data_IF_054831673082
#
_entry.id   IF_054831673082
#
_cell.length_a   1.000
_cell.length_b   1.000
_cell.length_c   1.000
_cell.angle_alpha   90.00
_cell.angle_beta   90.00
_cell.angle_gamma   90.00
#
_symmetry.space_group_name_H-M   'P 1'
#
loop_
_entity.id
_entity.type
_entity.pdbx_description
1 polymer ?
#
# COMPACT_ATOMS: atom_id res chain seq x y z
N UNK A 1 41.89 -2.61 39.75
CA UNK A 1 40.26 -2.52 38.87
C UNK A 1 40.45 -3.18 37.71
N UNK A 2 39.82 -4.08 37.46
CA UNK A 2 39.97 -5.19 35.82
C UNK A 2 38.57 -5.50 35.64
N UNK A 3 37.62 -4.92 36.46
CA UNK A 3 36.13 -5.75 36.42
C UNK A 3 35.26 -4.87 35.40
N UNK A 4 35.52 -3.55 35.07
CA UNK A 4 34.41 -2.80 34.42
C UNK A 4 34.68 -3.04 32.83
N UNK A 5 35.67 -2.70 32.15
CA UNK A 5 35.34 -3.63 30.74
C UNK A 5 35.01 -5.07 30.35
N UNK A 6 34.96 -6.13 30.85
CA UNK A 6 34.08 -7.20 30.51
C UNK A 6 32.97 -6.92 30.34
N UNK A 7 32.14 -6.06 30.86
CA UNK A 7 30.58 -5.99 31.27
C UNK A 7 30.39 -4.81 30.28
N UNK A 8 31.07 -4.14 29.66
CA UNK A 8 30.82 -2.89 28.88
C UNK A 8 30.78 -3.52 27.18
N UNK A 9 31.81 -4.47 26.88
CA UNK A 9 31.83 -5.51 26.40
C UNK A 9 30.71 -6.75 25.74
N UNK A 10 30.11 -6.89 26.92
CA UNK A 10 28.81 -7.61 27.03
C UNK A 10 27.57 -7.07 25.85
N UNK A 11 27.51 -5.67 26.96
CA UNK A 11 26.22 -4.82 26.69
C UNK A 11 26.05 -4.40 25.02
N UNK A 12 27.78 -4.34 24.69
CA UNK A 12 27.61 -3.58 23.16
C UNK A 12 27.58 -4.97 22.05
N UNK A 13 27.72 -6.16 22.52
CA UNK A 13 27.76 -7.01 21.64
C UNK A 13 26.14 -7.47 21.66
N UNK A 14 25.20 -7.41 23.03
CA UNK A 14 24.04 -7.71 23.04
C UNK A 14 23.50 -6.88 21.76
N UNK A 15 23.73 -5.47 21.86
CA UNK A 15 22.98 -4.29 21.67
C UNK A 15 23.14 -4.48 19.97
N UNK A 16 24.55 -4.56 19.53
CA UNK A 16 24.85 -5.13 18.01
C UNK A 16 23.69 -6.37 17.17
N UNK A 17 23.73 -7.13 18.36
CA UNK A 17 22.83 -8.23 17.81
C UNK A 17 21.39 -8.10 18.25
N UNK A 18 20.86 -7.15 18.81
CA UNK A 18 19.81 -6.73 18.67
C UNK A 18 19.21 -5.87 17.68
N UNK A 19 20.33 -4.97 17.22
CA UNK A 19 19.84 -4.14 16.16
C UNK A 19 19.86 -4.68 14.65
N UNK A 20 20.51 -5.99 14.53
CA UNK A 20 20.84 -6.84 13.15
C UNK A 20 19.49 -7.78 13.33
N UNK A 21 18.77 -8.21 14.22
CA UNK A 21 17.29 -8.89 14.43
C UNK A 21 16.27 -8.17 13.91
N UNK A 22 16.89 -6.36 14.34
CA UNK A 22 15.35 -5.26 14.18
C UNK A 22 15.73 -4.97 12.69
N UNK A 23 17.04 -4.81 11.95
CA UNK A 23 16.80 -4.51 10.80
C UNK A 23 16.34 -5.87 9.68
N UNK A 24 16.35 -6.92 9.94
CA UNK A 24 16.31 -8.23 9.19
C UNK A 24 14.60 -8.01 9.38
N UNK A 25 13.83 -7.86 10.27
CA UNK A 25 12.31 -7.92 10.84
C UNK A 25 11.95 -6.54 9.91
N UNK A 26 12.15 -6.17 9.96
CA UNK A 26 11.92 -4.91 9.37
C UNK A 26 12.10 -4.58 7.82
N UNK A 27 13.08 -5.48 6.94
CA UNK A 27 13.52 -5.56 6.10
C UNK A 27 12.26 -6.64 5.01
N UNK A 28 12.22 -7.95 5.77
CA UNK A 28 11.36 -8.34 5.55
C UNK A 28 10.20 -8.09 5.29
N UNK A 29 9.60 -7.71 6.38
CA UNK A 29 8.00 -7.15 5.97
C UNK A 29 7.81 -6.03 5.66
N UNK A 30 8.51 -5.66 5.19
CA UNK A 30 8.51 -4.01 4.09
C UNK A 30 8.43 -4.67 2.66
N UNK A 31 9.29 -5.94 2.07
CA UNK A 31 9.53 -6.53 1.09
C UNK A 31 8.40 -7.40 0.45
N UNK A 32 7.54 -7.91 1.38
CA UNK A 32 6.15 -8.78 1.28
C UNK A 32 5.33 -8.08 1.23
N UNK A 33 4.81 -6.54 1.61
CA UNK A 33 3.77 -6.15 2.28
C UNK A 33 2.77 -6.05 0.61
N UNK A 34 1.30 -6.18 0.79
CA UNK A 34 0.85 -6.31 -0.05
C UNK A 34 -0.69 -4.97 0.25
N UNK A 35 -0.89 -3.98 -1.10
CA UNK A 35 -2.03 -3.57 -0.62
C UNK A 35 -2.75 -3.68 -1.92
N UNK A 36 -4.30 -3.90 -1.95
CA UNK A 36 -5.33 -4.23 -2.44
C UNK A 36 -5.81 -2.78 -3.05
N UNK A 37 -5.85 -2.89 -4.18
CA UNK A 37 -6.28 -1.20 -5.19
C UNK A 37 -7.60 -1.89 -5.88
N UNK A 38 -8.48 -0.57 -6.07
CA UNK A 38 -9.65 -0.70 -6.56
C UNK A 38 -9.11 -0.53 -8.08
N UNK A 39 -9.42 -1.34 -8.99
CA UNK A 39 -9.18 -1.10 -10.61
C UNK A 39 -10.45 -0.72 -11.51
N UNK A 40 -9.84 -0.51 -12.60
CA UNK A 40 -11.17 -1.02 -13.90
C UNK A 40 -11.04 -2.23 -14.53
N UNK A 41 -11.95 -3.10 -14.22
CA UNK A 41 -11.72 -4.55 -14.99
C UNK A 41 -11.86 -4.75 -16.46
N UNK A 42 -13.45 -3.69 -16.86
CA UNK A 42 -14.18 -3.46 -18.32
C UNK A 42 -14.30 -2.10 -18.44
N UNK A 43 -14.67 -1.81 -19.83
CA UNK A 43 -14.79 -1.07 -20.74
C UNK A 43 -16.27 -0.96 -20.46
N UNK A 44 -16.36 0.80 -20.73
CA UNK A 44 -17.83 1.15 -20.09
C UNK A 44 -18.07 1.82 -19.70
N UNK A 45 -17.25 2.19 -18.66
CA UNK A 45 -17.31 2.92 -17.34
C UNK A 45 -17.97 4.57 -17.67
N UNK A 46 -19.26 5.01 -17.14
CA UNK A 46 -19.32 6.05 -17.14
C UNK A 46 -19.43 6.97 -16.04
N UNK A 47 -17.81 8.65 -16.15
CA UNK A 47 -18.05 9.12 -15.20
C UNK A 47 -19.46 9.89 -14.70
N UNK A 48 -20.68 10.03 -14.99
CA UNK A 48 -21.78 10.66 -15.24
C UNK A 48 -22.60 9.70 -13.73
N UNK A 49 -22.16 8.54 -14.07
CA UNK A 49 -23.01 7.77 -13.09
C UNK A 49 -21.80 7.16 -11.68
N UNK A 50 -22.63 6.69 -10.31
CA UNK A 50 -22.25 6.87 -9.54
C UNK A 50 -21.52 5.31 -9.36
N UNK A 51 -20.00 5.14 -9.06
CA UNK A 51 -19.09 3.65 -9.41
C UNK A 51 -19.94 3.25 -8.60
N UNK A 52 -20.76 2.79 -7.53
CA UNK A 52 -21.02 1.70 -6.74
C UNK A 52 -22.32 1.13 -7.43
N UNK A 53 -23.36 1.96 -8.22
CA UNK A 53 -23.83 1.43 -9.49
C UNK A 53 -23.22 0.93 -10.72
N UNK A 54 -22.16 0.90 -10.75
CA UNK A 54 -20.87 0.40 -11.94
C UNK A 54 -20.03 -0.96 -11.33
N UNK A 55 -20.34 -1.42 -10.03
CA UNK A 55 -19.36 -2.11 -9.28
C UNK A 55 -19.07 -3.32 -10.53
N UNK A 56 -19.66 -3.79 -11.01
CA UNK A 56 -19.36 -4.96 -12.16
C UNK A 56 -18.33 -4.80 -13.21
N UNK A 57 -17.81 -3.23 -13.19
CA UNK A 57 -16.62 -3.14 -14.71
C UNK A 57 -15.73 -2.47 -13.43
N UNK A 58 -16.02 -2.84 -11.71
CA UNK A 58 -14.42 -2.88 -11.16
C UNK A 58 -13.74 -4.29 -10.34
N UNK A 59 -12.80 -3.67 -9.92
CA UNK A 59 -12.17 -5.44 -9.18
C UNK A 59 -11.40 -4.55 -8.18
N UNK A 60 -10.56 -5.65 -7.49
CA UNK A 60 -9.54 -5.68 -6.22
C UNK A 60 -8.12 -5.91 -7.34
N UNK A 61 -7.08 -5.19 -7.23
CA UNK A 61 -5.69 -6.15 -7.65
C UNK A 61 -4.86 -5.95 -6.43
N UNK A 62 -4.01 -6.97 -5.79
CA UNK A 62 -2.95 -6.70 -5.28
C UNK A 62 -1.87 -6.26 -5.86
N UNK A 63 -1.26 -5.39 -5.12
CA UNK A 63 0.15 -4.29 -5.39
C UNK A 63 0.92 -4.59 -4.43
N UNK A 64 2.27 -4.39 -4.63
CA UNK A 64 3.97 -4.62 -3.84
C UNK A 64 3.20 -3.37 -3.18
N UNK A 65 2.70 -3.08 -1.92
CA UNK A 65 2.53 -1.75 -1.10
C UNK A 65 4.46 -0.98 -1.41
N UNK A 66 5.64 -1.65 -1.48
CA UNK A 66 6.30 -0.12 -2.54
C UNK A 66 6.20 0.31 -3.76
N UNK A 67 5.35 -0.44 -4.59
CA UNK A 67 5.12 -0.28 -6.07
C UNK A 67 4.18 0.80 -5.78
N UNK A 68 2.83 0.54 -5.18
CA UNK A 68 2.16 1.54 -4.39
C UNK A 68 2.59 3.15 -3.93
N UNK A 69 3.66 3.10 -3.44
CA UNK A 69 4.24 4.03 -2.62
C UNK A 69 4.82 4.76 -3.63
N UNK A 70 5.60 4.31 -4.70
CA UNK A 70 5.96 4.75 -6.11
C UNK A 70 4.92 5.42 -6.96
N UNK A 71 3.90 5.15 -7.10
CA UNK A 71 2.88 5.48 -7.58
C UNK A 71 2.37 7.03 -7.43
N UNK A 72 1.99 7.97 -8.05
CA UNK A 72 1.85 9.13 -8.13
C UNK A 72 0.20 9.27 -7.68
N UNK A 73 0.36 9.40 -6.41
CA UNK A 73 -1.18 9.99 -5.51
C UNK A 73 -1.41 9.46 -4.49
N UNK A 74 -2.66 8.81 -4.38
CA UNK A 74 -3.34 8.09 -3.28
C UNK A 74 -4.41 7.57 -4.40
N UNK A 75 -4.98 6.14 -3.82
CA UNK A 75 -5.89 4.86 -4.71
C UNK A 75 -6.77 4.47 -3.95
N UNK A 76 -7.87 4.07 -4.30
CA UNK A 76 -9.06 3.71 -3.39
C UNK A 76 -8.54 1.91 -3.37
N UNK A 77 -8.48 1.83 -1.76
CA UNK A 77 -8.46 0.78 -1.41
C UNK A 77 -9.80 -0.06 -1.29
N UNK A 78 -10.74 0.07 -1.17
CA UNK A 78 -12.19 0.01 -1.19
C UNK A 78 -13.09 0.20 -1.80
N UNK A 79 -14.06 -0.53 -1.12
CA UNK A 79 -16.03 0.26 -2.46
C UNK A 79 -16.64 1.13 -1.58
N UNK A 80 -16.33 0.68 -0.45
CA UNK A 80 -16.57 1.68 0.63
C UNK A 80 -16.21 3.36 0.42
N UNK A 81 -15.47 3.75 -0.32
CA UNK A 81 -14.96 5.17 -0.50
C UNK A 81 -15.68 5.56 -1.61
N UNK A 82 -15.49 4.70 -2.84
CA UNK A 82 -16.27 4.83 -4.06
C UNK A 82 -18.25 4.90 -3.73
N UNK A 83 -18.72 4.83 -2.80
CA UNK A 83 -19.92 5.02 -2.73
C UNK A 83 -20.97 6.20 -3.19
N UNK A 84 -21.82 6.36 -3.87
CA UNK A 84 -22.25 7.76 -4.14
C UNK A 84 -21.26 8.48 -4.98
N UNK A 85 -19.63 8.09 -5.19
CA UNK A 85 -18.97 8.81 -6.00
C UNK A 85 -18.51 8.42 -7.34
N UNK A 86 -18.85 9.81 -8.17
CA UNK A 86 -18.50 9.68 -9.55
C UNK A 86 -17.13 10.36 -9.89
N UNK A 87 -16.76 9.90 -11.12
CA UNK A 87 -15.49 10.13 -11.98
C UNK A 87 -15.32 11.40 -12.45
N UNK A 88 -14.32 12.71 -12.42
CA UNK A 88 -14.20 13.77 -13.14
C UNK A 88 -13.63 13.66 -13.59
N UNK A 89 -12.64 12.46 -14.54
CA UNK A 89 -11.93 11.60 -15.68
C UNK A 89 -12.53 10.58 -16.00
N UNK A 90 -12.36 10.32 -17.11
CA UNK A 90 -12.19 8.56 -17.33
C UNK A 90 -11.17 7.66 -17.10
N UNK A 91 -11.15 6.42 -16.24
CA UNK A 91 -9.66 5.98 -16.38
C UNK A 91 -9.63 4.68 -16.62
N UNK A 92 -8.89 4.47 -17.21
CA UNK A 92 -8.32 3.00 -18.24
C UNK A 92 -8.40 2.08 -18.11
N UNK A 93 -8.25 1.25 -18.35
CA UNK A 93 -8.68 -0.44 -17.96
C UNK A 93 -7.50 -0.89 -17.38
N UNK A 94 -7.49 -2.22 -15.99
CA UNK A 94 -5.99 -2.14 -15.39
C UNK A 94 -5.39 -1.20 -14.61
N UNK A 95 -6.32 0.11 -14.99
CA UNK A 95 -5.26 0.96 -13.99
C UNK A 95 -6.11 1.24 -12.47
N UNK A 96 -5.50 1.36 -11.58
CA UNK A 96 -6.28 1.76 -10.22
C UNK A 96 -7.16 3.08 -10.14
N UNK A 97 -7.98 3.19 -9.51
CA UNK A 97 -8.61 4.35 -9.51
C UNK A 97 -7.99 5.27 -8.36
N UNK A 98 -7.88 6.62 -8.90
CA UNK A 98 -7.08 7.72 -7.75
C UNK A 98 -8.19 8.18 -7.47
N UNK A 99 -7.79 8.79 -5.68
CA UNK A 99 -8.92 8.91 -4.71
C UNK A 99 -9.08 10.94 -5.82
N UNK A 100 -8.42 11.65 -6.01
CA UNK A 100 -8.49 12.85 -6.61
C UNK A 100 -9.24 12.77 -7.61
N UNK A 101 -9.46 11.51 -8.73
CA UNK A 101 -10.34 11.44 -9.65
C UNK A 101 -11.98 11.19 -8.99
N UNK A 102 -12.13 10.91 -8.08
CA UNK A 102 -13.73 11.03 -7.07
C UNK A 102 -14.46 12.74 -6.52
N UNK A 103 -15.47 12.82 -6.94
CA UNK A 103 -16.50 13.49 -6.86
C UNK A 103 -17.68 13.11 -6.39
#
# INVERSE_FOLDING_TARGET
>A
MKKNTKNILGIIGILLILGMIGLNYWYDHTINDITELIVVKREGLDTQIPLDEQINLLGTEEFKTTEVNNMKGQYVTNFEQIKGKTLIVPIEIGNPIPLEALK
#
